data_IF_791713135817
#
_entry.id   IF_791713135817
#
_cell.length_a   1.000
_cell.length_b   1.000
_cell.length_c   1.000
_cell.angle_alpha   90.00
_cell.angle_beta   90.00
_cell.angle_gamma   90.00
#
_symmetry.space_group_name_H-M   'P 1'
#
loop_
_entity.id
_entity.type
_entity.pdbx_description
1 polymer ?
#
# COMPACT_ATOMS: atom_id res chain seq x y z
N UNK A 1 7.23 -9.15 28.86
CA UNK A 1 6.46 -9.15 27.70
C UNK A 1 4.99 -10.08 27.70
N UNK A 2 4.30 -9.17 27.08
CA UNK A 2 2.59 -9.84 27.50
C UNK A 2 2.53 -9.69 25.38
N UNK A 3 2.39 -11.02 25.26
CA UNK A 3 2.83 -11.27 23.41
C UNK A 3 0.52 -11.33 23.07
N UNK A 4 0.33 -10.81 22.51
CA UNK A 4 -1.16 -10.38 21.87
C UNK A 4 -1.55 -10.63 20.54
N UNK A 5 -2.19 -11.33 20.18
CA UNK A 5 -2.27 -11.35 18.87
C UNK A 5 -4.26 -10.77 18.45
N UNK A 6 -3.86 -10.71 17.40
CA UNK A 6 -5.58 -10.21 17.07
C UNK A 6 -6.31 -10.26 16.10
N UNK A 7 -6.95 -11.91 15.64
CA UNK A 7 -7.23 -11.75 13.94
C UNK A 7 -8.31 -11.64 13.89
N UNK A 8 -8.66 -11.17 12.19
CA UNK A 8 -10.06 -11.07 11.73
C UNK A 8 -10.05 -10.73 10.78
N UNK A 9 -11.11 -11.24 10.31
CA UNK A 9 -11.54 -11.84 8.50
C UNK A 9 -11.21 -9.73 7.97
N UNK A 10 -11.25 -9.77 6.94
CA UNK A 10 -11.89 -8.50 6.06
C UNK A 10 -12.93 -7.69 6.75
N UNK A 11 -12.57 -6.27 6.74
CA UNK A 11 -13.41 -5.59 7.38
C UNK A 11 -14.21 -5.57 8.88
N UNK A 12 -13.47 -6.68 9.82
CA UNK A 12 -13.55 -7.06 11.27
C UNK A 12 -13.45 -5.74 12.15
N UNK A 13 -12.50 -4.66 11.70
CA UNK A 13 -12.06 -3.72 12.54
C UNK A 13 -10.67 -3.88 13.57
N UNK A 14 -10.03 -4.66 12.25
CA UNK A 14 -8.50 -4.52 12.95
C UNK A 14 -8.01 -3.20 13.38
N UNK A 15 -7.92 -2.62 12.59
CA UNK A 15 -7.04 -1.31 13.09
C UNK A 15 -7.53 -0.55 13.95
N UNK A 16 -9.06 -0.39 13.99
CA UNK A 16 -9.74 0.23 14.64
C UNK A 16 -9.50 0.35 16.11
N UNK A 17 -9.38 -1.84 16.28
CA UNK A 17 -9.25 -2.33 17.50
C UNK A 17 -7.53 -1.87 17.95
N UNK A 18 -6.69 -1.60 17.00
CA UNK A 18 -5.14 -1.36 17.81
C UNK A 18 -5.21 0.19 17.43
N UNK A 19 -5.84 1.11 17.18
CA UNK A 19 -6.33 2.70 17.72
C UNK A 19 -7.11 2.87 19.65
N UNK A 20 -7.81 1.73 19.45
CA UNK A 20 -8.27 1.34 21.04
C UNK A 20 -7.44 1.02 21.75
N UNK A 21 -6.44 -0.06 21.56
CA UNK A 21 -5.57 -0.45 22.23
C UNK A 21 -4.38 0.84 22.53
N UNK A 22 -4.32 1.44 21.56
CA UNK A 22 -2.95 2.74 21.60
C UNK A 22 -3.58 3.81 22.52
N UNK A 23 -5.12 4.03 22.79
CA UNK A 23 -5.82 4.53 23.26
C UNK A 23 -5.62 4.70 25.28
N UNK A 24 -5.95 3.22 25.03
CA UNK A 24 -5.57 2.29 26.41
C UNK A 24 -4.63 2.67 26.71
N UNK A 25 -3.27 2.37 25.79
CA UNK A 25 -2.02 2.85 26.74
C UNK A 25 -1.65 4.26 27.25
N UNK A 26 -2.37 4.82 26.34
CA UNK A 26 -2.27 6.69 26.91
C UNK A 26 -2.73 6.74 27.72
N UNK A 27 -4.27 6.22 28.37
CA UNK A 27 -5.25 5.89 29.60
C UNK A 27 -4.05 5.67 30.86
N UNK A 28 -3.48 4.88 30.61
CA UNK A 28 -2.61 3.78 31.45
C UNK A 28 -1.50 4.04 31.83
N UNK A 29 -1.50 5.54 31.53
CA UNK A 29 -0.14 6.41 31.45
C UNK A 29 1.30 6.51 30.73
N UNK A 30 1.58 5.41 29.69
CA UNK A 30 2.48 5.31 28.63
C UNK A 30 2.77 6.46 28.23
N UNK A 31 3.83 6.75 27.76
CA UNK A 31 4.32 8.78 27.13
C UNK A 31 3.45 7.54 25.15
N UNK A 32 3.33 8.95 24.37
CA UNK A 32 3.03 8.37 23.13
C UNK A 32 4.80 8.05 22.34
N UNK A 33 5.73 8.28 23.07
CA UNK A 33 7.23 8.25 22.68
C UNK A 33 7.71 6.94 23.06
N UNK A 34 6.28 5.89 23.73
CA UNK A 34 6.86 4.57 24.74
C UNK A 34 6.27 3.43 23.64
N UNK A 35 5.38 3.96 22.83
CA UNK A 35 4.74 3.22 21.52
C UNK A 35 5.10 2.95 20.23
N UNK A 36 5.34 1.77 19.93
CA UNK A 36 5.62 1.94 18.28
C UNK A 36 4.12 1.47 17.48
N UNK A 37 3.88 1.69 16.71
CA UNK A 37 2.90 0.96 15.60
C UNK A 37 3.62 0.69 14.38
N UNK A 38 3.94 -0.42 13.69
CA UNK A 38 4.50 -1.03 12.65
C UNK A 38 3.49 -1.33 11.42
N UNK A 39 3.20 -1.06 10.37
CA UNK A 39 2.51 -1.36 9.50
C UNK A 39 3.78 -1.51 8.29
N UNK A 40 2.74 -2.53 7.04
CA UNK A 40 3.74 -2.72 6.29
C UNK A 40 3.89 -1.52 4.96
N UNK A 41 3.19 -0.68 4.91
CA UNK A 41 3.44 0.56 3.74
C UNK A 41 3.34 2.11 4.46
N UNK A 42 3.79 2.80 3.79
CA UNK A 42 3.28 4.10 4.18
C UNK A 42 2.24 4.51 3.90
N UNK A 43 1.55 4.14 3.25
CA UNK A 43 -0.10 4.61 2.98
C UNK A 43 -0.85 3.74 4.03
N UNK A 44 -0.84 2.55 4.93
CA UNK A 44 -1.69 2.05 5.77
C UNK A 44 -0.47 3.19 7.38
N UNK A 45 0.35 3.33 7.03
CA UNK A 45 0.90 4.03 8.43
C UNK A 45 0.30 5.05 8.87
N UNK A 46 -0.22 6.02 7.49
CA UNK A 46 -0.43 7.21 7.31
C UNK A 46 -2.38 6.87 7.56
N UNK A 47 -2.94 6.00 7.43
CA UNK A 47 -3.59 5.66 7.73
C UNK A 47 -3.96 5.82 9.13
N UNK A 48 -3.34 4.55 9.90
CA UNK A 48 -3.27 4.06 11.40
C UNK A 48 -2.87 5.85 12.13
N UNK A 49 -2.06 7.16 11.68
CA UNK A 49 -2.03 8.16 12.23
C UNK A 49 -3.10 8.72 12.19
N UNK A 50 -3.88 8.79 10.93
CA UNK A 50 -4.82 9.86 10.85
C UNK A 50 -6.18 8.97 11.05
N UNK A 51 -6.39 7.96 12.08
CA UNK A 51 -7.62 7.22 12.37
C UNK A 51 -7.12 7.92 14.39
N UNK A 52 -5.80 7.58 14.79
CA UNK A 52 -5.39 8.20 15.95
C UNK A 52 -5.46 9.46 16.13
N UNK A 53 -5.33 10.30 15.05
CA UNK A 53 -5.21 11.82 14.94
C UNK A 53 -6.72 12.21 15.24
N UNK A 54 -7.36 11.32 14.36
CA UNK A 54 -9.26 11.49 14.39
C UNK A 54 -10.00 12.39 15.26
N UNK A 55 -10.91 13.48 15.73
CA UNK A 55 -11.57 13.61 17.02
C UNK A 55 -12.81 12.63 16.71
N UNK A 56 -13.05 12.18 15.82
CA UNK A 56 -14.44 10.99 15.65
C UNK A 56 -13.52 9.55 16.25
N UNK A 57 -12.64 9.10 16.25
CA UNK A 57 -12.04 8.08 17.07
C UNK A 57 -11.82 8.05 18.88
N UNK A 58 -11.21 9.41 18.51
CA UNK A 58 -11.06 10.16 20.24
C UNK A 58 -12.62 10.04 20.82
N UNK A 59 -13.40 10.84 20.17
CA UNK A 59 -14.54 10.65 20.88
C UNK A 59 -14.99 9.83 21.09
N UNK A 60 -15.36 8.66 20.04
CA UNK A 60 -15.84 7.54 20.55
C UNK A 60 -15.32 6.37 21.37
N UNK A 61 -14.05 6.72 21.64
CA UNK A 61 -13.24 6.10 22.54
C UNK A 61 -13.66 6.81 24.21
N UNK A 62 -13.76 7.89 24.48
CA UNK A 62 -14.20 8.72 25.76
C UNK A 62 -15.38 8.58 26.03
N UNK A 63 -16.36 8.43 24.62
CA UNK A 63 -17.61 8.18 25.13
C UNK A 63 -17.98 6.59 25.80
N UNK A 64 -16.95 5.72 24.96
CA UNK A 64 -17.18 3.86 25.55
C UNK A 64 -16.40 3.90 27.02
N UNK A 65 -15.63 4.72 27.39
CA UNK A 65 -14.31 4.33 28.23
C UNK A 65 -15.01 5.36 29.36
N UNK A 66 -15.27 6.52 29.53
CA UNK A 66 -15.39 7.36 29.97
C UNK A 66 -13.85 8.39 30.23
N UNK A 67 -13.10 7.95 29.73
CA UNK A 67 -11.32 8.39 29.98
C UNK A 67 -11.18 9.89 28.61
N UNK A 68 -10.49 10.94 29.45
CA UNK A 68 -10.49 11.91 28.32
C UNK A 68 -9.10 11.65 27.97
N UNK A 69 -8.76 11.88 26.31
CA UNK A 69 -7.50 11.33 26.16
C UNK A 69 -6.92 12.75 25.00
N UNK A 70 -8.28 13.56 24.74
CA UNK A 70 -7.95 14.15 23.43
C UNK A 70 -6.91 15.08 23.62
N UNK A 71 -6.19 15.89 24.74
CA UNK A 71 -4.97 16.43 24.95
C UNK A 71 -3.79 15.96 24.77
N UNK A 72 -3.45 14.43 25.38
CA UNK A 72 -2.57 13.93 25.45
C UNK A 72 -2.48 13.67 23.61
N UNK A 73 -3.24 12.90 22.95
CA UNK A 73 -3.52 12.57 21.41
C UNK A 73 -2.96 14.03 20.44
N UNK A 74 -3.58 14.91 20.97
CA UNK A 74 -3.35 16.03 20.31
C UNK A 74 -1.80 17.06 20.14
N UNK A 75 -1.33 16.60 21.33
CA UNK A 75 0.05 17.01 21.37
C UNK A 75 1.50 15.83 20.79
N UNK A 76 1.08 14.98 20.84
CA UNK A 76 1.96 13.65 20.22
C UNK A 76 1.85 13.70 18.49
N UNK A 77 1.40 14.70 18.32
CA UNK A 77 1.46 14.79 16.59
C UNK A 77 3.22 14.11 16.06
N UNK A 78 4.03 14.87 16.73
CA UNK A 78 5.58 14.63 16.62
C UNK A 78 5.78 13.12 16.54
N UNK A 79 5.64 12.45 17.82
CA UNK A 79 5.98 11.15 18.07
C UNK A 79 5.12 10.45 16.98
N UNK A 80 3.54 10.69 16.63
CA UNK A 80 2.76 10.05 15.82
C UNK A 80 3.44 10.06 14.37
N UNK A 81 4.10 10.58 14.04
CA UNK A 81 5.02 10.92 12.39
C UNK A 81 6.19 9.93 12.81
N UNK A 82 7.01 9.60 13.43
CA UNK A 82 8.25 8.78 13.88
C UNK A 82 7.65 7.35 14.31
N UNK A 83 7.00 7.23 15.33
CA UNK A 83 6.45 5.86 15.69
C UNK A 83 5.53 5.25 15.48
N UNK A 84 4.48 6.12 14.15
CA UNK A 84 3.38 5.10 13.59
C UNK A 84 4.44 5.16 11.81
N UNK A 85 4.92 4.17 12.03
CA UNK A 85 5.83 3.76 10.76
C UNK A 85 5.84 2.27 10.46
N UNK A 86 7.09 2.53 9.07
CA UNK A 86 6.73 0.86 8.10
C UNK A 86 8.35 -0.04 9.18
N UNK A 87 8.15 -0.89 8.86
CA UNK A 87 9.41 -1.79 9.80
C UNK A 87 10.89 -1.12 8.66
N UNK A 88 10.62 -1.18 7.62
CA UNK A 88 12.31 -0.34 7.07
C UNK A 88 12.34 0.76 7.18
N UNK A 89 11.72 1.79 7.19
CA UNK A 89 12.05 3.37 7.82
C UNK A 89 12.21 3.22 9.33
N UNK A 90 11.76 2.24 10.51
CA UNK A 90 11.92 2.11 11.34
C UNK A 90 13.64 1.50 11.37
N UNK A 91 13.75 0.63 11.13
CA UNK A 91 14.98 -0.09 11.15
C UNK A 91 16.04 1.00 10.39
N UNK A 92 16.36 2.30 9.37
CA UNK A 92 16.62 2.68 9.15
C UNK A 92 16.84 3.94 9.60
N UNK A 93 15.91 3.98 10.94
CA UNK A 93 16.11 5.28 11.47
C UNK A 93 17.01 5.60 12.77
N UNK A 94 16.98 4.04 13.21
CA UNK A 94 17.28 3.07 14.57
C UNK A 94 19.16 2.96 14.03
N UNK A 95 19.40 2.44 12.60
CA UNK A 95 20.58 2.21 12.46
C UNK A 95 21.83 3.59 12.41
N UNK A 96 22.51 3.43 12.68
CA UNK A 96 23.67 4.83 12.89
C UNK A 96 24.61 4.29 11.54
N UNK A 97 24.62 5.44 10.48
CA UNK A 97 25.52 5.76 9.61
C UNK A 97 24.78 6.38 8.42
N UNK A 98 25.57 7.46 7.99
CA UNK A 98 25.05 8.04 6.40
C UNK A 98 25.39 6.92 5.54
N UNK A 99 23.90 5.83 5.38
CA UNK A 99 23.86 5.15 4.08
C UNK A 99 23.21 5.89 2.96
N UNK A 100 23.50 5.67 1.39
CA UNK A 100 22.28 6.18 -0.06
C UNK A 100 21.46 5.04 0.18
N UNK A 101 19.99 5.11 -0.28
CA UNK A 101 19.73 4.22 -0.77
C UNK A 101 19.30 4.21 -2.26
N UNK A 102 19.83 3.34 -2.81
CA UNK A 102 19.98 2.31 -4.22
C UNK A 102 19.23 2.91 -4.97
N UNK A 103 17.65 3.49 -4.62
CA UNK A 103 17.11 3.84 -5.07
C UNK A 103 17.04 5.34 -5.96
N UNK A 104 18.23 5.74 -5.38
CA UNK A 104 19.15 6.99 -6.57
C UNK A 104 18.84 6.90 -7.81
N UNK A 105 18.29 7.76 -8.59
CA UNK A 105 18.40 7.15 -10.21
C UNK A 105 19.59 7.30 -10.71
N UNK A 106 20.96 8.19 -10.11
CA UNK A 106 22.43 7.74 -10.74
C UNK A 106 23.03 6.72 -10.47
N UNK A 107 22.68 5.84 -8.90
CA UNK A 107 23.35 5.00 -9.10
C UNK A 107 22.59 3.37 -9.57
N UNK A 108 21.26 3.48 -9.76
CA UNK A 108 20.64 2.89 -10.83
C UNK A 108 20.95 2.75 -12.25
N UNK A 109 21.00 4.01 -13.11
CA UNK A 109 22.00 4.25 -14.11
C UNK A 109 23.06 4.01 -13.93
N UNK A 110 24.45 3.78 -13.28
CA UNK A 110 25.38 3.39 -13.09
C UNK A 110 25.45 1.60 -12.95
N UNK A 111 24.70 0.69 -12.41
CA UNK A 111 24.10 -0.62 -11.81
C UNK A 111 23.87 -0.95 -13.30
N UNK A 112 23.13 -0.77 -14.28
CA UNK A 112 22.31 -0.85 -15.28
C UNK A 112 23.13 -1.54 -16.36
N UNK A 113 23.94 -0.84 -16.76
CA UNK A 113 24.64 -1.35 -18.05
C UNK A 113 26.00 -2.92 -17.44
N UNK A 114 26.31 -2.98 -16.26
CA UNK A 114 26.85 -3.78 -15.73
C UNK A 114 26.13 -5.47 -15.63
N UNK A 115 24.80 -5.13 -15.27
CA UNK A 115 23.64 -6.40 -15.07
C UNK A 115 23.46 -7.04 -16.99
N UNK A 116 23.25 -5.71 -17.69
CA UNK A 116 23.18 -6.23 -19.13
C UNK A 116 23.54 -7.27 -19.52
N UNK A 117 25.49 -6.73 -19.39
CA UNK A 117 26.10 -7.75 -19.37
C UNK A 117 26.56 -9.07 -19.25
N UNK A 118 25.52 -9.40 -18.20
CA UNK A 118 25.23 -10.95 -17.55
C UNK A 118 23.85 -11.43 -17.75
N UNK A 119 23.16 -10.37 -18.43
CA UNK A 119 22.24 -11.14 -18.88
C UNK A 119 21.76 -11.24 -20.40
N UNK A 120 22.31 -12.94 -21.46
CA UNK A 120 22.03 -12.90 -22.42
C UNK A 120 20.43 -12.22 -22.95
N UNK A 121 20.17 -11.56 -23.59
CA UNK A 121 19.28 -11.23 -24.31
C UNK A 121 17.73 -10.19 -24.16
N UNK A 122 17.87 -9.65 -22.63
CA UNK A 122 16.91 -8.75 -22.09
C UNK A 122 17.19 -7.64 -22.30
N UNK A 123 17.00 -6.59 -23.31
CA UNK A 123 17.20 -4.41 -22.79
C UNK A 123 16.01 -4.42 -22.17
N UNK A 124 15.96 -3.78 -20.64
CA UNK A 124 15.42 -3.15 -20.04
C UNK A 124 15.43 -1.43 -20.55
N UNK A 125 14.39 -1.14 -21.14
CA UNK A 125 14.10 -0.07 -21.49
C UNK A 125 14.09 1.08 -20.25
N UNK A 126 13.85 1.28 -19.09
CA UNK A 126 14.10 1.99 -18.16
C UNK A 126 14.92 1.73 -16.83
N UNK A 127 15.81 2.63 -16.18
CA UNK A 127 16.66 2.22 -14.86
C UNK A 127 15.54 1.96 -13.83
N UNK A 128 14.33 2.29 -13.75
CA UNK A 128 13.24 2.46 -12.29
C UNK A 128 12.87 0.85 -12.48
N UNK A 129 12.84 0.15 -14.18
CA UNK A 129 12.21 -1.10 -14.03
C UNK A 129 13.30 -2.26 -13.77
N UNK A 130 14.69 -1.54 -13.43
CA UNK A 130 15.87 -2.30 -13.57
C UNK A 130 15.52 -3.18 -12.13
N UNK A 131 15.38 -2.91 -10.65
CA UNK A 131 15.38 -3.53 -9.63
C UNK A 131 13.72 -3.67 -9.40
N UNK A 132 12.60 -3.44 -10.12
CA UNK A 132 11.10 -3.76 -10.36
C UNK A 132 11.19 -5.07 -11.06
N UNK A 133 11.58 -5.58 -12.36
CA UNK A 133 11.64 -6.25 -13.13
C UNK A 133 12.62 -7.20 -13.89
N UNK A 134 13.89 -6.47 -12.70
CA UNK A 134 15.22 -7.27 -13.65
C UNK A 134 14.86 -8.93 -12.59
N UNK A 135 15.02 -10.20 -12.70
CA UNK A 135 15.15 -11.20 -12.21
C UNK A 135 15.94 -11.66 -11.56
N UNK A 136 17.58 -10.90 -11.19
CA UNK A 136 18.12 -10.75 -9.82
C UNK A 136 17.48 -10.39 -9.09
N UNK A 137 17.16 -9.30 -8.76
CA UNK A 137 16.64 -8.14 -7.82
C UNK A 137 15.23 -8.50 -7.17
N UNK A 138 14.46 -9.13 -7.96
CA UNK A 138 13.50 -10.45 -7.89
C UNK A 138 14.02 -11.02 -6.80
N UNK A 139 14.52 -12.29 -7.20
CA UNK A 139 15.30 -13.13 -6.49
C UNK A 139 16.01 -12.80 -5.40
N UNK A 140 16.84 -11.93 -5.21
CA UNK A 140 17.73 -11.33 -3.97
C UNK A 140 17.08 -11.13 -3.08
N UNK A 141 16.20 -10.40 -3.61
CA UNK A 141 14.40 -9.72 -2.86
C UNK A 141 13.99 -10.90 -2.31
N UNK A 142 13.41 -12.28 -2.82
CA UNK A 142 12.96 -13.54 -2.32
C UNK A 142 13.84 -14.03 -1.57
N UNK A 143 15.30 -14.24 -1.89
CA UNK A 143 15.97 -14.87 -0.66
C UNK A 143 15.85 -14.35 0.43
N UNK A 144 16.22 -12.98 0.65
CA UNK A 144 16.45 -11.91 1.77
C UNK A 144 15.05 -12.04 2.35
N UNK A 145 13.89 -12.04 2.15
CA UNK A 145 12.71 -11.80 2.71
C UNK A 145 12.53 -13.38 3.31
N UNK A 146 13.33 -14.64 2.52
CA UNK A 146 13.13 -15.62 3.42
C UNK A 146 13.93 -16.06 4.27
N UNK A 147 14.57 -15.23 4.65
CA UNK A 147 15.88 -14.86 5.39
C UNK A 147 16.83 -16.10 5.13
N UNK A 148 17.30 -15.95 3.92
CA UNK A 148 18.50 -17.15 3.23
C UNK A 148 19.27 -16.34 2.27
N UNK A 149 20.61 -16.62 2.17
CA UNK A 149 21.53 -16.44 1.41
C UNK A 149 20.80 -16.61 0.07
N UNK A 150 20.96 -15.92 -1.16
CA UNK A 150 21.05 -15.94 -2.52
C UNK A 150 20.92 -17.40 -3.29
N UNK A 151 22.15 -18.04 -2.80
CA UNK A 151 22.42 -19.22 -3.41
C UNK A 151 21.85 -20.14 -2.98
N UNK A 152 21.63 -20.75 -1.81
CA UNK A 152 20.72 -21.57 -0.02
C UNK A 152 19.43 -21.07 -1.01
N UNK A 153 18.92 -20.19 -1.39
CA UNK A 153 18.09 -19.94 -1.33
C UNK A 153 17.40 -20.52 -3.44
N UNK A 154 18.91 -20.30 -4.01
CA UNK A 154 18.35 -20.91 -5.51
C UNK A 154 18.15 -22.54 -5.50
N UNK A 155 19.49 -23.15 -4.45
CA UNK A 155 19.03 -24.64 -4.03
C UNK A 155 18.01 -25.04 -3.56
N UNK A 156 17.02 -24.50 -3.35
CA UNK A 156 15.71 -25.05 -2.21
C UNK A 156 14.42 -24.53 -3.47
N UNK A 157 14.95 -24.08 -4.67
CA UNK A 157 13.84 -23.86 -5.67
C UNK A 157 13.82 -25.30 -6.38
N UNK A 158 12.73 -25.51 -6.94
CA UNK A 158 12.28 -26.26 -7.64
C UNK A 158 12.73 -26.38 -8.74
N UNK A 159 13.12 -27.20 -9.83
CA UNK A 159 13.36 -27.35 -11.15
C UNK A 159 12.80 -26.35 -12.05
N UNK A 160 11.03 -26.21 -11.88
CA UNK A 160 10.25 -25.21 -12.46
C UNK A 160 10.35 -23.77 -11.78
N UNK A 161 10.77 -23.27 -10.98
CA UNK A 161 10.80 -22.24 -10.58
C UNK A 161 12.20 -21.78 -10.86
N UNK A 162 13.06 -22.75 -10.93
CA UNK A 162 14.35 -22.16 -10.97
C UNK A 162 14.40 -21.78 -12.71
N UNK A 163 13.45 -22.39 -13.48
CA UNK A 163 13.07 -21.98 -15.08
C UNK A 163 12.53 -20.59 -15.13
N UNK A 164 11.69 -20.20 -14.27
CA UNK A 164 10.68 -19.13 -14.25
C UNK A 164 12.32 -17.94 -14.20
N UNK A 165 13.11 -17.78 -13.40
CA UNK A 165 13.89 -16.46 -13.33
C UNK A 165 15.06 -17.30 -14.48
N UNK A 166 15.55 -17.84 -15.13
CA UNK A 166 16.20 -17.84 -16.39
C UNK A 166 17.42 -17.50 -16.37
N UNK A 167 17.79 -17.91 -14.51
CA UNK A 167 19.00 -17.98 -14.46
C UNK A 167 20.27 -19.53 -14.13
N UNK A 168 21.38 -19.60 -14.10
CA UNK A 168 22.05 -20.91 -13.51
C UNK A 168 22.64 -20.17 -12.23
N UNK A 169 23.16 -21.08 -11.37
CA UNK A 169 23.63 -20.61 -10.50
C UNK A 169 24.67 -19.96 -10.75
N UNK A 170 25.43 -20.60 -11.14
CA UNK A 170 26.96 -19.44 -11.78
C UNK A 170 26.67 -18.31 -11.63
N UNK A 171 25.92 -17.69 -12.60
CA UNK A 171 25.75 -16.40 -12.95
C UNK A 171 24.66 -15.77 -11.86
N UNK A 172 23.79 -16.13 -10.84
CA UNK A 172 22.93 -15.54 -10.03
C UNK A 172 24.66 -15.59 -9.08
N UNK A 173 25.56 -15.91 -8.69
CA UNK A 173 26.51 -15.77 -7.85
C UNK A 173 27.57 -14.54 -8.34
N UNK A 174 27.49 -14.65 -9.52
CA UNK A 174 28.50 -13.53 -10.49
C UNK A 174 27.78 -12.03 -10.16
N UNK A 175 26.78 -12.15 -10.43
CA UNK A 175 25.70 -10.92 -10.50
C UNK A 175 25.44 -10.20 -8.79
N UNK A 176 25.73 -11.37 -7.65
CA UNK A 176 25.49 -11.47 -6.40
C UNK A 176 27.02 -10.47 -5.95
N UNK A 177 27.97 -11.00 -6.49
CA UNK A 177 29.58 -10.77 -6.17
C UNK A 177 29.77 -9.25 -6.12
N UNK A 178 29.11 -8.87 -7.47
CA UNK A 178 29.31 -7.62 -7.96
C UNK A 178 28.21 -6.58 -7.84
N UNK A 179 27.33 -7.06 -7.28
CA UNK A 179 26.29 -5.54 -6.28
C UNK A 179 26.58 -5.86 -5.13
N UNK A 180 27.41 -6.75 -4.58
CA UNK A 180 28.17 -6.33 -2.99
C UNK A 180 29.38 -5.98 -3.30
N UNK A 181 30.21 -5.88 -4.52
CA UNK A 181 31.04 -5.03 -4.73
C UNK A 181 31.14 -3.73 -4.73
N UNK A 182 29.98 -2.92 -5.90
CA UNK A 182 29.41 -2.26 -5.75
C UNK A 182 28.52 -1.37 -4.81
N UNK A 183 28.04 -2.25 -3.83
CA UNK A 183 27.58 -1.41 -2.30
C UNK A 183 28.54 -1.44 -1.72
N UNK A 184 30.07 -1.46 -1.63
CA UNK A 184 30.99 -1.12 -0.76
C UNK A 184 31.91 -0.40 -0.94
N UNK A 185 32.05 -0.55 -2.60
CA UNK A 185 32.98 0.55 -3.60
C UNK A 185 32.90 1.80 -3.99
N UNK A 186 31.77 2.10 -3.66
CA UNK A 186 31.36 3.15 -5.21
C UNK A 186 31.36 4.65 -3.81
N UNK A 187 32.25 5.90 -4.77
CA UNK A 187 32.59 6.91 -4.27
C UNK A 187 31.13 7.72 -4.80
N UNK A 188 30.52 8.36 -3.70
CA UNK A 188 29.60 9.72 -3.87
C UNK A 188 30.14 10.72 -3.57
N UNK A 189 30.16 11.54 -4.37
CA UNK A 189 30.50 12.84 -4.48
C UNK A 189 32.17 12.84 -3.46
N UNK A 190 32.92 12.14 -4.52
CA UNK A 190 34.59 11.41 -4.04
C UNK A 190 34.41 10.93 -2.45
N UNK A 191 33.37 10.83 -1.89
CA UNK A 191 33.81 9.82 -0.82
C UNK A 191 33.06 8.70 -0.64
N UNK A 192 33.78 7.40 0.40
CA UNK A 192 33.41 6.15 0.47
C UNK A 192 31.97 6.26 0.78
N UNK A 193 31.29 5.44 0.33
CA UNK A 193 29.59 5.76 1.14
C UNK A 193 29.40 4.38 0.71
N UNK A 194 28.37 4.01 2.27
CA UNK A 194 28.02 2.92 2.29
C UNK A 194 25.97 2.85 1.46
N UNK A 195 26.39 2.33 -0.06
CA UNK A 195 24.75 2.14 -0.02
C UNK A 195 23.86 0.83 0.11
N UNK A 196 23.08 1.31 0.51
CA UNK A 196 21.85 -0.37 0.76
C UNK A 196 20.92 0.16 -0.08
N UNK A 197 19.89 -0.84 0.52
CA UNK A 197 18.59 -1.62 -0.68
C UNK A 197 17.78 -1.34 0.97
N UNK A 198 16.71 -1.66 0.30
CA UNK A 198 15.29 -1.94 1.53
C UNK A 198 15.90 -3.37 2.40
N UNK A 199 15.87 -4.53 1.75
CA UNK A 199 16.54 -5.46 2.83
C UNK A 199 17.52 -5.08 3.76
N UNK A 200 18.91 -4.44 3.06
CA UNK A 200 19.84 -4.12 3.99
C UNK A 200 19.52 -3.19 5.13
N UNK A 201 18.29 -2.49 5.26
CA UNK A 201 18.22 -1.77 5.98
C UNK A 201 17.66 -2.55 7.61
N UNK A 202 16.86 -3.84 6.96
CA UNK A 202 16.09 -4.30 8.07
C UNK A 202 17.24 -5.93 8.20
N UNK A 203 18.39 -5.86 7.73
CA UNK A 203 19.08 -7.22 7.91
C UNK A 203 20.17 -6.76 9.00
N UNK A 204 21.17 -5.19 8.32
CA UNK A 204 21.69 -4.41 9.34
C UNK A 204 21.02 -4.49 10.90
N UNK A 205 19.78 -3.73 10.55
CA UNK A 205 19.41 -3.72 12.63
C UNK A 205 19.20 -5.62 13.17
N UNK A 206 18.98 -6.08 12.39
CA UNK A 206 18.98 -7.49 12.54
C UNK A 206 20.16 -7.76 13.16
N UNK A 207 21.11 -8.12 12.04
CA UNK A 207 22.49 -8.54 12.12
C UNK A 207 23.35 -7.92 13.65
N UNK A 208 22.99 -6.46 14.08
CA UNK A 208 23.17 -5.77 14.66
C UNK A 208 22.92 -5.97 16.22
N UNK A 209 22.44 -7.34 16.51
CA UNK A 209 21.16 -7.43 17.90
C UNK A 209 21.47 -6.56 18.88
N UNK A 210 22.58 -6.49 19.16
CA UNK A 210 22.93 -6.25 20.98
C UNK A 210 22.93 -4.47 20.30
N UNK A 211 23.22 -3.83 19.78
CA UNK A 211 23.32 -2.42 19.23
C UNK A 211 21.30 -2.00 19.26
N UNK A 212 21.00 -2.85 18.05
CA UNK A 212 19.46 -2.22 18.07
C UNK A 212 18.81 -3.13 18.94
N UNK A 213 18.75 -3.57 19.95
CA UNK A 213 18.06 -4.01 21.47
C UNK A 213 18.51 -2.48 22.20
N UNK A 214 19.23 -2.27 22.29
CA UNK A 214 19.91 -0.98 23.28
C UNK A 214 18.84 0.62 22.64
N UNK A 215 18.84 0.18 21.09
CA UNK A 215 18.11 1.44 20.58
C UNK A 215 16.47 1.24 20.56
N UNK A 216 16.39 0.76 21.39
CA UNK A 216 14.53 0.14 21.21
C UNK A 216 14.34 -0.02 23.11
N UNK A 217 15.42 0.23 23.86
CA UNK A 217 14.95 0.20 25.72
C UNK A 217 13.78 0.84 25.78
N UNK A 218 13.67 2.20 24.83
CA UNK A 218 12.49 3.38 25.17
C UNK A 218 11.32 2.72 24.55
N UNK A 219 11.35 1.56 24.07
CA UNK A 219 9.73 1.04 23.94
C UNK A 219 9.20 0.18 24.90
N UNK A 220 8.05 0.46 24.74
CA UNK A 220 7.76 -0.27 25.97
C UNK A 220 6.22 -0.85 25.35
N UNK A 221 5.59 -0.84 24.28
CA UNK A 221 4.42 -1.08 23.28
C UNK A 221 5.27 -0.59 21.90
N UNK A 222 4.85 -2.26 21.73
CA UNK A 222 5.09 -2.41 20.37
C UNK A 222 3.77 -3.11 19.29
N UNK A 223 3.31 -2.62 18.16
CA UNK A 223 1.77 -2.85 17.46
C UNK A 223 2.21 -3.20 16.32
N UNK A 224 1.69 -4.14 15.44
CA UNK A 224 1.94 -4.61 14.60
C UNK A 224 0.70 -4.75 13.45
N UNK A 225 0.11 -4.21 12.44
CA UNK A 225 -0.38 -4.49 12.31
C UNK A 225 0.08 -5.23 9.97
N UNK A 226 -1.40 -5.39 10.18
CA UNK A 226 -1.53 -6.67 8.95
C UNK A 226 -0.06 -7.92 8.96
N UNK A 227 0.25 -8.47 10.13
CA UNK A 227 1.20 -9.13 10.71
C UNK A 227 1.47 -10.49 9.20
N UNK A 228 0.70 -10.72 9.09
CA UNK A 228 0.92 -11.69 7.62
C UNK A 228 1.09 -11.43 6.55
N UNK A 229 1.68 -9.87 6.27
CA UNK A 229 2.26 -9.73 5.25
C UNK A 229 3.76 -9.66 5.98
N UNK A 230 4.37 -9.58 6.96
CA UNK A 230 5.60 -9.53 7.00
C UNK A 230 6.31 -10.83 6.80
N UNK A 231 7.34 -10.33 6.20
CA UNK A 231 8.57 -11.81 5.61
C UNK A 231 9.24 -12.37 6.68
N UNK A 232 10.29 -13.09 6.72
CA UNK A 232 10.68 -13.63 7.65
C UNK A 232 12.11 -13.12 8.58
N UNK A 233 12.96 -12.12 7.46
CA UNK A 233 13.38 -10.99 8.20
C UNK A 233 12.80 -9.67 8.69
N UNK A 234 11.47 -8.99 7.90
CA UNK A 234 10.98 -8.58 9.10
C UNK A 234 10.42 -8.69 10.48
N UNK A 235 10.15 -10.40 10.43
CA UNK A 235 9.67 -10.80 11.47
C UNK A 235 11.09 -10.82 12.78
N UNK A 236 11.69 -11.20 12.29
CA UNK A 236 13.32 -11.38 12.96
C UNK A 236 13.52 -9.54 13.64
N UNK A 237 13.46 -8.80 12.71
CA UNK A 237 13.19 -7.67 13.39
C UNK A 237 12.19 -6.91 14.42
N UNK A 238 10.75 -7.41 13.95
CA UNK A 238 9.98 -7.25 15.20
C UNK A 238 10.19 -8.04 16.38
N UNK A 239 11.17 -9.22 16.22
CA UNK A 239 11.70 -10.00 17.47
C UNK A 239 12.77 -8.86 18.39
N UNK A 240 13.86 -8.48 17.31
CA UNK A 240 14.56 -7.39 18.21
C UNK A 240 14.16 -6.25 18.55
N UNK A 241 12.98 -5.64 18.24
CA UNK A 241 11.93 -4.58 18.85
C UNK A 241 11.38 -4.97 20.07
N UNK A 242 10.91 -5.98 19.85
CA UNK A 242 9.79 -6.59 21.28
C UNK A 242 11.29 -7.13 22.22
N UNK A 243 12.27 -7.07 22.31
CA UNK A 243 12.64 -7.92 23.32
C UNK A 243 12.44 -7.21 24.85
N UNK A 244 12.32 -6.24 24.76
CA UNK A 244 12.30 -5.19 26.03
C UNK A 244 10.96 -4.30 26.47
N UNK A 245 9.80 -4.93 25.66
CA UNK A 245 8.36 -4.31 25.75
C UNK A 245 7.76 -4.69 26.55
N UNK A 246 6.94 -4.11 27.08
CA UNK A 246 5.64 -4.57 28.29
C UNK A 246 4.83 -5.25 27.43
N UNK A 247 4.23 -5.00 26.22
CA UNK A 247 2.95 -5.60 25.23
C UNK A 247 3.18 -5.36 23.72
N UNK A 248 3.50 -6.44 23.39
CA UNK A 248 3.43 -6.75 22.33
C UNK A 248 2.08 -7.22 21.39
N UNK A 249 2.01 -6.57 20.58
CA UNK A 249 -0.09 -6.72 20.08
C UNK A 249 0.89 -7.00 18.20
N UNK A 250 0.18 -8.32 17.52
CA UNK A 250 0.29 -8.19 16.35
C UNK A 250 -0.91 -8.68 15.90
N UNK A 251 -1.44 -7.89 15.13
CA UNK A 251 -2.69 -7.92 14.37
C UNK A 251 -2.97 -8.35 12.92
N UNK A 252 -3.72 -9.07 12.34
CA UNK A 252 -3.60 -9.99 11.21
C UNK A 252 -5.23 -11.00 10.43
N UNK A 253 -4.94 -11.12 8.90
CA UNK A 253 -5.60 -12.29 8.84
C UNK A 253 -4.65 -12.96 8.05
N UNK A 254 -4.97 -14.86 8.65
CA UNK A 254 -4.28 -15.85 7.76
C UNK A 254 -4.46 -15.87 6.43
N UNK A 255 -5.76 -15.73 6.00
CA UNK A 255 -6.68 -15.60 5.17
C UNK A 255 -6.18 -14.98 4.03
N UNK A 256 -5.87 -13.70 4.12
CA UNK A 256 -5.04 -12.88 3.54
C UNK A 256 -3.50 -12.63 3.11
N UNK A 257 -3.41 -13.75 3.32
CA UNK A 257 -1.55 -13.93 3.46
C UNK A 257 -0.96 -14.12 1.71
N UNK A 258 -1.50 -12.93 1.17
CA UNK A 258 -1.14 -13.05 -0.50
C UNK A 258 0.09 -12.46 -0.87
N UNK A 259 1.02 -12.36 0.00
CA UNK A 259 2.51 -11.40 -0.24
C UNK A 259 3.81 -12.65 -0.35
N UNK A 260 3.07 -13.74 -0.54
CA UNK A 260 4.00 -14.40 -0.06
C UNK A 260 5.21 -14.82 -1.46
N UNK A 261 4.83 -14.65 -2.72
CA UNK A 261 5.70 -13.74 -3.65
C UNK A 261 6.95 -12.96 -3.28
N UNK A 262 6.47 -11.55 -2.27
CA UNK A 262 7.38 -10.93 -1.30
C UNK A 262 7.80 -11.20 -0.27
N UNK A 263 8.10 -12.15 -0.38
CA UNK A 263 8.61 -12.92 0.61
C UNK A 263 7.80 -13.12 2.67
N UNK A 264 6.41 -12.76 2.20
CA UNK A 264 5.41 -13.40 3.19
C UNK A 264 5.80 -14.18 4.07
N UNK A 265 5.46 -14.93 4.88
CA UNK A 265 5.97 -16.51 5.39
C UNK A 265 4.04 -17.39 6.19
N UNK A 266 3.65 -17.37 5.31
CA UNK A 266 2.14 -17.86 5.68
C UNK A 266 1.97 -19.07 6.46
N UNK A 267 3.29 -19.92 5.97
CA UNK A 267 3.20 -21.41 6.88
C UNK A 267 3.22 -20.49 8.72
N UNK A 268 4.23 -19.92 9.22
CA UNK A 268 4.86 -19.12 10.09
C UNK A 268 3.39 -18.43 10.90
N UNK A 269 2.69 -17.22 9.98
CA UNK A 269 1.38 -16.65 10.47
C UNK A 269 0.78 -17.62 10.71
N UNK A 270 0.20 -18.75 10.28
CA UNK A 270 -0.97 -19.82 10.42
C UNK A 270 -0.58 -20.15 11.87
N UNK A 271 0.55 -20.62 11.94
CA UNK A 271 1.10 -21.34 13.21
C UNK A 271 1.06 -20.43 14.28
N UNK A 272 1.51 -19.23 14.14
CA UNK A 272 1.28 -17.96 15.37
C UNK A 272 0.10 -17.81 15.14
N UNK A 273 -0.80 -18.09 14.48
CA UNK A 273 -2.02 -17.09 14.82
C UNK A 273 -3.10 -17.81 15.13
N UNK A 274 -2.78 -19.51 15.10
CA UNK A 274 -3.73 -21.01 15.37
C UNK A 274 -4.65 -20.37 16.83
N UNK A 275 -4.32 -20.06 17.64
CA UNK A 275 -5.12 -19.34 18.41
C UNK A 275 -4.56 -18.20 19.21
N UNK A 276 -5.75 -16.96 18.88
CA UNK A 276 -5.26 -15.71 18.97
C UNK A 276 -6.06 -15.48 20.65
N UNK A 277 -5.57 -14.41 20.94
CA UNK A 277 -5.84 -13.76 22.37
C UNK A 277 -7.58 -13.30 22.10
N UNK A 278 -7.32 -12.55 20.57
CA UNK A 278 -8.36 -11.52 20.30
C UNK A 278 -9.03 -12.20 18.83
N UNK A 279 -10.19 -12.51 19.01
CA UNK A 279 -10.82 -12.73 17.79
C UNK A 279 -11.92 -12.02 17.19
N UNK A 280 -11.98 -11.43 16.10
CA UNK A 280 -13.26 -10.00 15.64
C UNK A 280 -13.90 -10.82 14.82
N UNK A 281 -14.91 -10.68 15.13
CA UNK A 281 -15.99 -12.14 14.42
C UNK A 281 -16.87 -10.81 12.81
N UNK A 282 -17.41 -9.63 13.66
CA UNK A 282 -18.14 -8.59 13.29
C UNK A 282 -17.15 -7.98 11.70
N UNK A 283 -17.95 -8.59 11.17
CA UNK A 283 -17.95 -7.03 9.62
C UNK A 283 -18.42 -6.29 9.59
N UNK A 284 -18.09 -4.89 8.99
CA UNK A 284 -18.66 -3.94 9.18
C UNK A 284 -18.49 -3.64 7.72
N UNK A 285 -17.79 -3.95 6.83
CA UNK A 285 -17.63 -3.87 5.21
C UNK A 285 -18.57 -4.83 4.79
N UNK A 286 -18.06 -5.86 4.56
CA UNK A 286 -18.62 -6.86 3.69
C UNK A 286 -19.98 -7.67 4.01
N UNK A 287 -20.49 -7.19 2.72
CA UNK A 287 -22.59 -7.92 2.50
C UNK A 287 -22.54 -9.26 2.44
N UNK A 288 -23.76 -9.85 3.09
CA UNK A 288 -23.56 -11.42 3.16
C UNK A 288 -23.09 -12.33 2.01
N UNK A 289 -23.52 -12.02 0.97
CA UNK A 289 -23.42 -12.37 -0.81
C UNK A 289 -21.90 -12.52 -0.83
N UNK A 290 -21.13 -11.00 -0.73
CA UNK A 290 -19.47 -11.47 -0.61
C UNK A 290 -19.05 -12.22 0.16
N UNK A 291 -19.60 -12.54 1.48
CA UNK A 291 -18.93 -12.99 2.64
C UNK A 291 -18.85 -14.32 2.52
N UNK A 292 -20.27 -14.79 2.25
CA UNK A 292 -20.32 -16.29 1.75
C UNK A 292 -19.87 -16.59 0.74
N UNK A 293 -19.09 -16.01 -0.41
CA UNK A 293 -18.69 -15.93 -1.52
C UNK A 293 -17.32 -16.01 -1.21
N UNK A 294 -16.78 -15.45 -0.46
CA UNK A 294 -15.23 -15.85 0.27
C UNK A 294 -15.01 -16.16 0.81
N UNK A 295 -15.98 -16.79 1.71
CA UNK A 295 -15.51 -18.04 3.04
C UNK A 295 -15.39 -19.78 1.71
N UNK A 296 -16.41 -19.37 0.80
CA UNK A 296 -16.01 -20.85 -0.52
C UNK A 296 -14.85 -20.96 -0.71
N UNK A 297 -14.02 -19.55 -1.26
CA UNK A 297 -12.72 -19.67 -1.86
C UNK A 297 -11.63 -20.72 -0.56
N UNK A 298 -11.80 -19.57 0.38
CA UNK A 298 -10.73 -19.68 1.52
C UNK A 298 -11.48 -21.37 2.45
N UNK A 299 -12.25 -21.81 2.02
CA UNK A 299 -12.34 -23.02 2.75
C UNK A 299 -11.43 -23.77 2.79
N UNK A 300 -10.60 -24.30 1.69
CA UNK A 300 -9.37 -25.26 1.42
C UNK A 300 -8.17 -24.71 2.30
N UNK A 301 -8.16 -23.28 2.27
CA UNK A 301 -7.41 -23.16 3.43
C UNK A 301 -7.21 -23.72 5.04
N UNK A 302 -8.54 -23.01 5.70
CA UNK A 302 -9.17 -23.36 6.59
C UNK A 302 -8.63 -25.26 6.96
N UNK A 303 -9.18 -26.00 5.58
CA UNK A 303 -9.43 -27.37 6.02
C UNK A 303 -7.87 -27.57 5.80
N UNK A 304 -6.78 -27.21 4.82
CA UNK A 304 -4.99 -27.32 5.27
C UNK A 304 -4.40 -26.93 6.42
N UNK A 305 -4.92 -25.99 7.17
CA UNK A 305 -4.09 -25.48 8.45
C UNK A 305 -5.29 -25.68 9.68
N UNK A 306 -6.29 -26.53 9.21
CA UNK A 306 -7.44 -27.45 10.27
C UNK A 306 -7.81 -26.57 11.47
N UNK A 307 -8.21 -24.93 10.61
CA UNK A 307 -9.29 -24.49 11.50
C UNK A 307 -10.17 -23.89 11.14
N UNK A 308 -11.15 -23.24 11.90
CA UNK A 308 -12.31 -22.15 10.70
C UNK A 308 -12.79 -21.15 11.84
N UNK A 309 -12.85 -19.90 11.20
CA UNK A 309 -13.30 -18.83 11.57
C UNK A 309 -14.85 -18.00 11.58
N UNK A 310 -15.34 -17.37 12.39
CA UNK A 310 -16.39 -16.77 12.86
C UNK A 310 -16.37 -15.44 11.61
N UNK A 311 -16.73 -15.41 10.13
CA UNK A 311 -17.17 -14.14 10.04
C UNK A 311 -18.27 -13.49 9.74
N UNK A 312 -18.93 -12.78 10.52
CA UNK A 312 -20.17 -12.51 10.21
C UNK A 312 -19.79 -11.28 9.00
N UNK A 313 -21.48 -11.27 8.11
CA UNK A 313 -21.70 -10.03 7.40
C UNK A 313 -22.08 -8.96 8.02
N UNK A 314 -21.97 -7.97 7.31
CA UNK A 314 -22.10 -6.48 7.69
C UNK A 314 -23.81 -6.03 7.56
N UNK A 315 -23.92 -5.32 9.23
CA UNK A 315 -25.15 -5.32 9.53
C UNK A 315 -25.51 -3.71 9.59
N UNK A 316 -26.28 -3.12 9.41
CA UNK A 316 -27.27 -1.87 9.36
C UNK A 316 -28.54 -1.67 9.94
N UNK A 317 -28.76 -1.41 11.11
CA UNK A 317 -30.02 -0.62 12.14
C UNK A 317 -30.09 -2.30 12.51
N UNK A 318 -29.66 -3.25 12.57
CA UNK A 318 -29.83 -4.14 12.96
C UNK A 318 -30.31 -5.31 12.31
N UNK A 319 -30.20 -5.18 11.30
CA UNK A 319 -30.64 -5.99 9.52
C UNK A 319 -29.23 -6.38 8.90
N UNK A 320 -28.69 -7.57 8.63
CA UNK A 320 -27.73 -7.98 7.48
C UNK A 320 -27.73 -7.38 5.82
N UNK A 321 -26.73 -6.73 5.49
CA UNK A 321 -26.77 -6.19 3.82
C UNK A 321 -26.59 -7.46 3.64
N UNK A 322 -27.24 -7.25 2.41
CA UNK A 322 -27.30 -8.92 1.40
C UNK A 322 -26.44 -8.63 0.44
N UNK A 323 -26.41 -7.70 -0.39
CA UNK A 323 -25.79 -7.15 -1.22
C UNK A 323 -25.77 -7.86 -2.67
N UNK A 324 -24.89 -7.84 -4.23
CA UNK A 324 -25.18 -8.23 -5.28
C UNK A 324 -23.82 -9.00 -5.88
N UNK A 325 -24.25 -9.86 -6.53
CA UNK A 325 -22.80 -10.38 -7.21
C UNK A 325 -23.27 -10.23 -8.79
N UNK A 326 -22.87 -9.33 -9.51
CA UNK A 326 -23.02 -9.46 -11.20
C UNK A 326 -21.56 -9.58 -11.85
N UNK A 327 -22.13 -11.08 -13.04
CA UNK A 327 -21.25 -11.82 -13.81
C UNK A 327 -21.15 -10.93 -14.95
N UNK A 328 -20.58 -10.04 -15.58
CA UNK A 328 -20.46 -9.37 -16.55
C UNK A 328 -19.53 -9.72 -17.58
N UNK A 329 -19.72 -10.38 -18.71
CA UNK A 329 -18.99 -11.03 -19.76
C UNK A 329 -17.93 -10.14 -20.54
N UNK A 330 -18.36 -8.75 -20.73
CA UNK A 330 -17.68 -7.62 -21.13
C UNK A 330 -17.41 -6.02 -20.50
N UNK A 331 -16.74 -5.50 -20.23
CA UNK A 331 -16.67 -4.36 -20.10
C UNK A 331 -17.00 -3.12 -20.80
N UNK A 332 -16.88 -3.84 -22.37
CA UNK A 332 -17.47 -2.37 -23.49
C UNK A 332 -18.39 -2.80 -24.21
N UNK A 333 -19.12 -3.44 -23.33
CA UNK A 333 -20.59 -3.51 -24.35
C UNK A 333 -21.78 -2.70 -23.47
N UNK A 334 -22.74 -1.96 -24.63
CA UNK A 334 -23.70 -1.24 -23.85
C UNK A 334 -24.43 -1.43 -22.51
N UNK A 335 -24.85 -2.67 -22.28
CA UNK A 335 -25.76 -2.86 -20.97
C UNK A 335 -25.13 -2.73 -19.90
N UNK A 336 -23.50 -3.47 -19.83
CA UNK A 336 -22.70 -2.48 -18.64
C UNK A 336 -23.07 -1.34 -18.83
N UNK A 337 -22.50 -0.69 -19.69
CA UNK A 337 -22.14 0.65 -19.42
C UNK A 337 -23.42 1.20 -18.80
N UNK A 338 -24.85 0.79 -19.54
CA UNK A 338 -26.00 1.58 -18.59
C UNK A 338 -26.24 1.00 -17.41
N UNK A 339 -25.99 0.00 -16.58
CA UNK A 339 -26.54 -0.30 -15.66
C UNK A 339 -25.16 0.13 -15.07
N UNK A 340 -24.07 0.36 -15.03
CA UNK A 340 -22.79 0.59 -13.78
C UNK A 340 -23.38 2.84 -13.92
N UNK A 341 -23.80 3.23 -15.37
CA UNK A 341 -24.14 4.47 -15.09
C UNK A 341 -25.40 4.52 -14.05
N UNK A 342 -25.96 3.70 -14.38
CA UNK A 342 -27.65 4.06 -13.38
C UNK A 342 -27.07 4.32 -12.14
N UNK A 343 -26.03 2.87 -11.67
CA UNK A 343 -26.22 2.66 -10.65
C UNK A 343 -25.19 3.85 -9.77
N UNK A 344 -24.26 4.21 -10.58
CA UNK A 344 -23.58 5.53 -10.44
C UNK A 344 -24.01 6.73 -9.93
N UNK A 345 -25.18 7.04 -10.91
CA UNK A 345 -25.73 8.01 -10.31
C UNK A 345 -26.84 8.07 -9.44
N UNK A 346 -27.01 7.11 -9.03
CA UNK A 346 -28.07 6.58 -7.96
C UNK A 346 -27.49 6.99 -6.50
N UNK A 347 -26.08 6.94 -6.24
CA UNK A 347 -25.44 7.02 -5.24
C UNK A 347 -24.44 7.30 -5.15
N UNK A 348 -24.34 8.29 -3.25
CA UNK A 348 -23.46 8.90 -3.01
C UNK A 348 -22.00 8.02 -2.63
N UNK A 349 -22.09 7.14 -2.88
CA UNK A 349 -21.24 6.18 -2.40
C UNK A 349 -19.61 6.10 -3.83
N UNK A 350 -18.68 5.78 -2.83
CA UNK A 350 -17.41 6.05 -3.97
C UNK A 350 -17.39 4.43 -4.29
N UNK A 351 -16.81 4.20 -6.00
CA UNK A 351 -16.68 2.79 -6.57
C UNK A 351 -15.04 2.91 -6.61
N UNK A 352 -14.52 1.60 -6.16
CA UNK A 352 -13.37 0.90 -5.82
C UNK A 352 -13.55 -0.01 -7.45
N UNK A 353 -12.56 0.06 -8.29
CA UNK A 353 -12.26 -0.45 -9.30
C UNK A 353 -10.78 -1.25 -8.77
N UNK A 354 -10.84 -2.56 -8.53
CA UNK A 354 -9.60 -3.56 -8.72
C UNK A 354 -9.69 -4.20 -10.70
N UNK A 355 -8.19 -3.84 -11.37
CA UNK A 355 -7.63 -4.56 -12.18
C UNK A 355 -6.45 -5.64 -12.34
N UNK A 356 -7.12 -6.55 -12.91
CA UNK A 356 -5.94 -7.81 -12.71
C UNK A 356 -5.15 -7.75 -13.68
N UNK A 357 -4.16 -7.11 -13.84
CA UNK A 357 -2.71 -7.17 -14.73
C UNK A 357 -2.89 -6.04 -16.06
N UNK A 358 -1.58 -5.90 -16.76
CA UNK A 358 -2.39 -4.91 -17.54
C UNK A 358 -2.40 -3.47 -16.95
N UNK A 359 -1.99 -2.33 -18.59
CA UNK A 359 -2.68 -1.69 -17.91
C UNK A 359 -4.06 -0.81 -17.56
N UNK A 360 -4.84 -0.29 -16.53
CA UNK A 360 -6.28 -0.12 -16.34
C UNK A 360 -6.62 1.22 -17.16
N UNK A 361 -5.90 1.53 -18.35
CA UNK A 361 -5.76 2.32 -19.50
C UNK A 361 -7.59 2.24 -20.10
N UNK A 362 -8.01 1.07 -20.38
CA UNK A 362 -8.84 0.84 -21.25
C UNK A 362 -10.06 0.98 -20.38
N UNK A 363 -10.11 0.56 -19.45
CA UNK A 363 -11.48 1.29 -18.89
C UNK A 363 -11.27 2.77 -17.69
N UNK A 364 -10.45 3.18 -17.61
CA UNK A 364 -10.13 4.35 -16.82
C UNK A 364 -11.01 4.75 -18.45
N UNK A 365 -10.73 4.74 -19.94
CA UNK A 365 -10.63 5.72 -20.84
C UNK A 365 -12.47 5.41 -21.29
N UNK A 366 -12.55 3.87 -21.03
CA UNK A 366 -14.19 3.40 -20.91
C UNK A 366 -15.09 4.24 -20.16
N UNK A 367 -14.80 4.58 -18.70
CA UNK A 367 -15.41 5.24 -17.96
C UNK A 367 -15.61 6.73 -18.22
N UNK A 368 -14.41 7.13 -18.60
CA UNK A 368 -14.62 8.62 -19.05
C UNK A 368 -15.15 8.38 -20.41
N UNK A 369 -15.48 7.93 -21.13
CA UNK A 369 -16.65 8.02 -22.45
C UNK A 369 -17.69 7.89 -21.77
N UNK A 370 -18.45 7.23 -21.03
CA UNK A 370 -19.29 7.04 -20.51
C UNK A 370 -19.80 8.16 -19.13
N UNK A 371 -18.95 9.22 -19.23
CA UNK A 371 -19.16 10.53 -18.47
C UNK A 371 -18.81 10.13 -16.63
N UNK A 372 -18.54 9.03 -16.12
CA UNK A 372 -17.89 8.69 -14.95
C UNK A 372 -16.80 9.43 -14.70
N UNK A 373 -16.59 10.21 -13.24
CA UNK A 373 -16.03 11.36 -12.76
C UNK A 373 -14.84 9.68 -12.23
N UNK A 374 -13.75 9.88 -12.28
CA UNK A 374 -12.89 9.22 -11.58
C UNK A 374 -11.60 9.66 -10.75
N UNK A 375 -11.40 9.73 -9.59
CA UNK A 375 -10.17 9.60 -8.90
C UNK A 375 -9.34 8.71 -8.98
N UNK A 376 -7.81 9.14 -9.06
CA UNK A 376 -6.84 8.19 -8.99
C UNK A 376 -5.92 8.66 -7.64
N UNK A 377 -6.65 7.90 -6.73
CA UNK A 377 -5.74 8.22 -5.29
C UNK A 377 -4.35 8.68 -5.57
N UNK A 378 -3.39 9.43 -4.54
CA UNK A 378 -2.20 9.67 -4.36
C UNK A 378 -0.74 9.99 -5.67
N UNK A 379 -1.22 10.16 -7.13
CA UNK A 379 -0.99 10.19 -7.88
C UNK A 379 0.13 10.95 -7.95
N UNK A 380 0.61 11.42 -6.74
CA UNK A 380 2.03 12.79 -6.72
C UNK A 380 2.79 11.74 -5.96
N UNK A 381 2.54 10.48 -5.21
CA UNK A 381 3.12 9.65 -4.19
C UNK A 381 3.18 8.36 -4.92
N UNK A 382 2.86 8.38 -5.80
CA UNK A 382 2.53 6.87 -6.55
C UNK A 382 3.66 6.27 -7.66
N UNK A 383 4.30 5.36 -7.11
CA UNK A 383 5.73 4.99 -7.89
C UNK A 383 4.93 4.57 -9.23
N UNK A 384 4.01 4.12 -9.72
CA UNK A 384 3.15 4.16 -10.77
C UNK A 384 3.12 4.87 -11.59
N UNK A 385 4.11 5.55 -12.05
CA UNK A 385 3.77 6.52 -13.58
C UNK A 385 2.66 5.60 -14.47
N UNK A 386 1.36 5.69 -13.93
CA UNK A 386 0.65 5.61 -15.68
C UNK A 386 1.07 6.70 -16.23
N UNK A 387 1.50 6.02 -17.79
CA UNK A 387 1.88 6.49 -18.96
C UNK A 387 0.31 7.29 -19.14
N UNK A 388 -0.74 7.66 -18.40
CA UNK A 388 -1.86 8.53 -18.78
C UNK A 388 -1.28 9.79 -19.84
N UNK A 389 -2.03 10.28 -20.57
CA UNK A 389 -1.91 11.64 -21.26
C UNK A 389 -2.14 12.56 -19.68
N UNK A 390 -1.28 13.17 -19.27
CA UNK A 390 -1.21 14.01 -18.04
C UNK A 390 -2.02 14.73 -18.03
N UNK A 391 -2.61 15.54 -18.88
CA UNK A 391 -3.24 16.26 -19.03
C UNK A 391 -4.45 15.76 -19.01
N UNK A 392 -5.21 15.04 -19.70
CA UNK A 392 -6.79 14.17 -19.95
C UNK A 392 -7.08 14.67 -18.40
N UNK A 393 -5.90 13.65 -17.35
CA UNK A 393 -6.72 13.82 -16.04
C UNK A 393 -7.00 14.95 -15.18
N UNK A 394 -5.48 15.43 -16.05
CA UNK A 394 -5.56 17.04 -14.84
C UNK A 394 -6.80 17.94 -15.75
N UNK A 395 -6.58 17.97 -16.87
CA UNK A 395 -7.90 18.96 -17.19
C UNK A 395 -9.42 17.99 -16.86
N UNK A 396 -9.61 16.59 -16.34
CA UNK A 396 -10.95 16.30 -15.83
C UNK A 396 -10.62 16.90 -14.39
N UNK A 397 -9.97 17.34 -13.58
CA UNK A 397 -10.19 17.47 -12.41
C UNK A 397 -10.59 18.88 -12.62
N UNK A 398 -9.58 19.70 -13.28
CA UNK A 398 -10.02 21.11 -13.80
C UNK A 398 -11.45 21.53 -14.08
N UNK A 399 -12.17 20.98 -14.81
CA UNK A 399 -13.31 20.47 -15.25
C UNK A 399 -14.41 20.49 -14.17
N UNK A 400 -13.85 19.20 -13.63
CA UNK A 400 -15.38 19.08 -12.14
C UNK A 400 -14.90 20.55 -10.92
N UNK A 401 -13.84 21.31 -11.23
CA UNK A 401 -13.96 22.50 -10.12
C UNK A 401 -14.21 23.12 -10.98
N UNK A 402 -15.03 23.35 -11.63
CA UNK A 402 -15.00 24.58 -13.12
C UNK A 402 -16.61 24.14 -13.02
N UNK A 403 -17.33 23.07 -12.97
CA UNK A 403 -18.31 22.43 -13.07
C UNK A 403 -18.94 22.51 -11.65
N UNK A 404 -18.64 22.70 -10.58
CA UNK A 404 -18.95 23.10 -9.43
C UNK A 404 -18.79 24.86 -9.09
N UNK A 405 -18.35 25.48 -10.04
CA UNK A 405 -18.87 26.91 -10.38
C UNK A 405 -17.41 27.55 -9.64
N UNK A 406 -16.34 27.01 -9.87
CA UNK A 406 -14.93 27.61 -9.46
C UNK A 406 -14.44 28.70 -10.89
N UNK A 407 -13.91 29.31 -10.77
CA UNK A 407 -13.70 30.56 -11.98
C UNK A 407 -12.41 30.11 -12.64
N UNK A 408 -12.16 29.99 -14.03
CA UNK A 408 -11.69 29.43 -15.07
C UNK A 408 -11.16 30.36 -15.95
N UNK A 409 -9.87 30.47 -16.00
CA UNK A 409 -9.59 31.76 -17.50
C UNK A 409 -9.90 30.90 -19.23
N UNK A 410 -10.21 31.61 -19.38
CA UNK A 410 -10.93 30.86 -20.77
C UNK A 410 -9.29 30.51 -21.73
N UNK A 411 -8.58 30.74 -20.92
CA UNK A 411 -7.41 29.70 -21.78
C UNK A 411 -7.39 28.39 -21.17
N UNK A 412 -7.65 28.19 -19.93
CA UNK A 412 -7.98 27.07 -19.43
C UNK A 412 -9.10 26.58 -19.40
N UNK A 413 -10.30 27.01 -19.81
CA UNK A 413 -11.24 26.35 -20.00
C UNK A 413 -10.89 26.13 -21.29
N UNK A 414 -10.50 26.45 -22.84
CA UNK A 414 -9.85 25.78 -23.90
C UNK A 414 -9.49 24.55 -24.04
N UNK A 415 -8.30 24.72 -23.16
CA UNK A 415 -7.29 23.45 -22.81
C UNK A 415 -8.40 22.45 -22.31
N UNK A 416 -9.02 22.42 -21.46
CA UNK A 416 -9.98 21.52 -20.91
C UNK A 416 -11.27 20.71 -21.89
N UNK A 417 -11.64 21.51 -22.42
CA UNK A 417 -12.61 21.03 -23.48
C UNK A 417 -11.40 20.56 -24.70
N UNK A 418 -10.50 20.33 -25.20
CA UNK A 418 -9.39 19.92 -25.78
C UNK A 418 -9.18 18.87 -25.18
N UNK A 419 -9.32 18.49 -24.43
CA UNK A 419 -8.53 17.35 -23.55
C UNK A 419 -10.43 16.10 -23.10
N UNK A 420 -11.30 16.72 -23.74
CA UNK A 420 -12.42 15.87 -23.51
C UNK A 420 -12.33 15.43 -25.10
N UNK A 421 -13.80 13.95 -25.08
CA UNK A 421 -13.65 13.39 -25.88
C UNK A 421 -14.09 14.61 -27.40
N UNK A 422 -14.04 13.38 -28.86
CA UNK A 422 -13.98 14.72 -29.69
C UNK A 422 -15.26 14.79 -29.85
N UNK A 423 -16.35 13.96 -29.66
CA UNK A 423 -18.44 14.61 -29.63
C UNK A 423 -18.16 15.47 -28.79
N UNK A 424 -17.95 16.07 -27.88
CA UNK A 424 -17.90 17.25 -27.02
C UNK A 424 -17.07 18.73 -27.58
N UNK A 425 -15.94 18.56 -28.83
CA UNK A 425 -14.78 19.16 -28.48
C UNK A 425 -15.12 20.28 -29.86
N UNK A 426 -15.93 20.26 -30.63
CA UNK A 426 -15.70 20.66 -31.99
C UNK A 426 -16.40 21.95 -32.03
N UNK A 427 -17.72 22.18 -31.65
CA UNK A 427 -18.04 23.54 -31.65
C UNK A 427 -18.07 24.48 -30.90
N UNK A 428 -17.72 23.96 -29.81
CA UNK A 428 -17.73 24.82 -28.50
C UNK A 428 -16.09 25.52 -28.63
N UNK A 429 -14.98 24.90 -29.22
CA UNK A 429 -13.72 25.19 -29.35
C UNK A 429 -13.42 26.56 -30.05
N UNK A 430 -14.51 26.25 -31.51
CA UNK A 430 -14.50 27.00 -32.19
C UNK A 430 -14.99 28.77 -32.09
N UNK A 431 -16.10 28.57 -31.30
CA UNK A 431 -16.99 29.25 -31.14
C UNK A 431 -16.53 29.94 -29.77
N UNK A 432 -15.42 29.68 -28.54
CA UNK A 432 -14.34 30.06 -27.44
C UNK A 432 -13.22 31.01 -28.25
N UNK A 433 -13.47 30.68 -29.28
CA UNK A 433 -11.93 31.15 -29.88
C UNK A 433 -12.46 32.96 -30.48
N UNK A 434 -14.05 32.86 -30.50
CA UNK A 434 -13.92 34.52 -30.45
C UNK A 434 -14.54 35.15 -29.39
N UNK A 435 -14.63 35.06 -27.89
CA UNK A 435 -14.59 35.12 -26.85
C UNK A 435 -13.20 36.27 -26.38
N UNK A 436 -13.59 37.33 -25.83
CA UNK A 436 -12.72 38.11 -25.36
C UNK A 436 -11.87 37.34 -24.11
N UNK A 437 -10.65 37.61 -23.86
CA UNK A 437 -9.65 37.24 -22.80
C UNK A 437 -10.03 37.75 -21.29
N UNK A 438 -10.70 36.56 -20.47
CA UNK A 438 -11.21 36.80 -19.05
C UNK A 438 -11.44 35.51 -18.55
N UNK A 439 -12.23 35.42 -17.55
CA UNK A 439 -12.25 33.87 -16.30
C UNK A 439 -13.65 34.08 -16.16
N UNK A 440 -14.40 32.56 -16.58
CA UNK A 440 -15.37 32.20 -16.55
C UNK A 440 -15.76 31.82 -15.84
N UNK A 441 -16.84 31.10 -15.11
CA UNK A 441 -17.39 30.07 -14.36
C UNK A 441 -18.53 29.26 -15.69
N UNK A 442 -18.82 28.14 -14.95
CA UNK A 442 -19.80 26.95 -15.79
C UNK A 442 -21.46 27.87 -15.73
N UNK A 443 -21.63 28.48 -15.04
CA UNK A 443 -23.46 29.54 -15.41
C UNK A 443 -22.51 30.18 -16.95
N UNK A 444 -21.61 30.76 -17.08
CA UNK A 444 -21.73 31.28 -18.14
C UNK A 444 -21.45 31.31 -19.24
N UNK A 445 -21.07 29.29 -19.48
CA UNK A 445 -21.14 28.88 -20.39
C UNK A 445 -22.73 28.33 -20.53
N UNK A 446 -23.58 28.00 -20.09
CA UNK A 446 -24.81 27.44 -20.22
C UNK A 446 -25.51 28.66 -20.55
N UNK A 447 -25.47 30.08 -20.09
CA UNK A 447 -25.90 31.09 -20.49
C UNK A 447 -25.67 31.15 -21.88
N UNK A 448 -23.94 31.05 -22.44
CA UNK A 448 -23.83 31.00 -23.88
C UNK A 448 -24.30 30.09 -24.70
N UNK A 449 -24.98 28.78 -24.24
CA UNK A 449 -25.19 27.61 -24.74
C UNK A 449 -24.03 26.84 -25.54
N UNK A 450 -22.93 27.06 -24.92
CA UNK A 450 -21.89 26.00 -24.75
C UNK A 450 -21.81 25.00 -24.33
N UNK A 451 -22.73 24.91 -23.19
CA UNK A 451 -22.96 23.33 -22.80
C UNK A 451 -24.61 23.22 -22.31
#
# INVERSE_FOLDING_TARGET
>A
MKKIRIAGPPGTGKTTKLVEIYYKHLVEQYSPTDIIVISHTNTAADHIRGKIYADESIDDFQKKTGHEIFHRVKQSKASLEENVTTVHKFCKNRVKGKAFLIEDYDILKTLYPLFDKYTSNKKFNSVQGLFAVHPFFRFKSSAKDNGREVLDYYRSLTFEEKEDYQYTAEELIKMQEYYIKFKTNEKINGRTTKIIDFQDMVEDFYNNKEESEKLCEDIKILIVDEAQDSSVIQRKAEEVMSKNVDYFYKAGDPDQAIFEFAGAAPDLFHREFANPEIELEQGYRCPRIINDYCKKIIQDIWEEYNYTRIWKPREENGKIVEGEIFNLSSLTQDPFAFELKNRIQNTTENFIFTYRGGEPREMINYLMEIGIPIAIPNREKSKFKFKYPTNEVKNQREFLAFSKGEMKSLTKIKVMFKGMHPQYQLKTIEELESVDSGSYDITWLVDKGFV
#
